data_IF_464649816620
#
_entry.id   IF_464649816620
#
_cell.length_a   1.000
_cell.length_b   1.000
_cell.length_c   1.000
_cell.angle_alpha   90.00
_cell.angle_beta   90.00
_cell.angle_gamma   90.00
#
_symmetry.space_group_name_H-M   'P 1'
#
loop_
_entity.id
_entity.type
_entity.pdbx_description
1 polymer ?
#
# COMPACT_ATOMS: atom_id res chain seq x y z
N UNK A 1 -6.66 -5.92 -7.62
CA UNK A 1 -5.58 -6.02 -7.39
C UNK A 1 -4.57 -4.97 -8.17
N UNK A 2 -3.89 -4.38 -7.32
CA UNK A 2 -3.12 -3.35 -7.47
C UNK A 2 -1.52 -3.36 -7.20
N UNK A 3 -0.54 -2.95 -7.83
CA UNK A 3 0.55 -3.45 -7.98
C UNK A 3 0.96 -3.80 -6.83
N UNK A 4 1.17 -2.64 -5.91
CA UNK A 4 1.63 -3.07 -4.20
C UNK A 4 0.75 -5.18 -3.58
N UNK A 5 -0.51 -4.68 -3.91
CA UNK A 5 -1.53 -5.87 -3.37
C UNK A 5 -0.48 -7.10 -3.89
N UNK A 6 -0.12 -6.80 -5.84
CA UNK A 6 0.14 -7.96 -6.23
C UNK A 6 2.04 -8.12 -5.57
N UNK A 7 2.46 -7.41 -5.24
CA UNK A 7 3.80 -7.38 -4.80
C UNK A 7 4.16 -8.09 -3.22
N UNK A 8 3.35 -7.53 -2.80
CA UNK A 8 3.10 -8.34 -1.41
C UNK A 8 2.74 -9.68 -0.93
N UNK A 9 1.87 -10.11 -2.06
CA UNK A 9 1.28 -10.95 -1.87
C UNK A 9 2.28 -12.07 -2.82
N UNK A 10 3.13 -12.09 -3.46
CA UNK A 10 4.44 -12.63 -4.19
C UNK A 10 5.80 -12.08 -3.60
N UNK A 11 5.92 -11.67 -2.47
CA UNK A 11 7.37 -11.84 -1.55
C UNK A 11 7.69 -13.16 -1.29
N UNK A 12 8.81 -13.46 -1.63
CA UNK A 12 9.56 -14.47 -0.89
C UNK A 12 10.06 -14.24 0.81
N UNK A 13 9.79 -15.40 1.38
CA UNK A 13 10.19 -15.80 3.11
C UNK A 13 11.44 -14.67 3.29
N UNK A 14 12.38 -15.20 2.95
CA UNK A 14 13.85 -14.01 3.41
C UNK A 14 13.30 -12.28 3.07
N UNK A 15 12.92 -12.59 1.82
CA UNK A 15 12.62 -10.70 2.09
C UNK A 15 11.18 -10.34 2.38
N UNK A 16 10.60 -11.21 2.97
CA UNK A 16 9.45 -10.79 3.99
C UNK A 16 10.05 -10.77 5.10
N UNK A 17 10.54 -11.40 5.75
CA UNK A 17 11.12 -11.54 6.71
C UNK A 17 12.14 -9.65 7.12
N UNK A 18 12.88 -9.65 6.10
CA UNK A 18 13.42 -8.48 6.00
C UNK A 18 12.75 -7.16 5.91
N UNK A 19 11.31 -7.47 5.38
CA UNK A 19 10.64 -6.11 4.84
C UNK A 19 9.37 -6.01 6.59
N UNK A 20 9.42 -7.36 6.83
CA UNK A 20 8.84 -7.55 8.30
C UNK A 20 9.12 -6.99 9.26
N UNK A 21 10.50 -6.30 9.41
CA UNK A 21 11.68 -5.90 10.39
C UNK A 21 11.48 -4.42 10.35
N UNK A 22 11.58 -4.22 8.75
CA UNK A 22 11.46 -3.02 8.53
C UNK A 22 10.11 -2.06 9.20
N UNK A 23 9.45 -3.31 8.50
CA UNK A 23 7.53 -2.44 8.82
C UNK A 23 7.42 -2.56 10.46
N UNK A 24 8.05 -3.24 11.08
CA UNK A 24 7.56 -3.30 12.27
C UNK A 24 8.21 -1.85 13.00
N UNK A 25 9.88 -1.36 12.60
CA UNK A 25 10.06 -0.53 12.87
C UNK A 25 9.64 0.59 12.23
N UNK A 26 8.86 0.41 11.55
CA UNK A 26 7.93 1.96 10.92
C UNK A 26 6.84 1.75 12.11
N UNK A 27 6.15 0.70 12.46
CA UNK A 27 4.98 0.62 13.38
C UNK A 27 5.98 1.07 14.96
N UNK A 28 7.15 1.45 15.41
CA UNK A 28 7.43 1.87 16.50
C UNK A 28 7.93 0.95 17.62
N UNK A 29 8.17 -0.38 16.56
CA UNK A 29 8.93 -1.40 17.74
C UNK A 29 10.28 -1.03 17.64
N UNK A 30 11.07 -1.07 18.77
CA UNK A 30 12.63 -1.22 18.52
C UNK A 30 12.48 -2.43 18.26
N UNK A 31 13.37 -3.25 17.38
CA UNK A 31 13.69 -4.60 16.49
C UNK A 31 14.99 -5.02 16.96
N UNK A 32 15.48 -5.57 17.26
CA UNK A 32 16.86 -6.54 17.67
C UNK A 32 16.93 -8.38 16.58
N UNK A 33 17.21 -7.91 14.93
CA UNK A 33 17.41 -9.06 14.54
C UNK A 33 17.78 -10.22 15.49
N UNK A 34 17.26 -11.51 15.18
CA UNK A 34 18.16 -12.43 15.59
C UNK A 34 19.52 -12.48 14.37
N UNK A 35 20.64 -12.24 15.10
CA UNK A 35 22.06 -12.44 13.94
C UNK A 35 22.15 -13.58 12.73
N UNK A 36 22.12 -13.22 11.52
CA UNK A 36 22.18 -14.43 10.33
C UNK A 36 23.07 -15.63 10.79
N UNK A 37 22.28 -16.97 10.52
CA UNK A 37 23.10 -18.03 10.31
C UNK A 37 22.90 -18.99 11.77
N UNK A 38 22.21 -18.96 12.60
CA UNK A 38 22.63 -20.11 13.20
C UNK A 38 21.05 -21.60 13.60
N UNK A 39 21.64 -22.63 12.95
CA UNK A 39 20.81 -23.47 13.41
C UNK A 39 20.09 -23.65 15.01
N UNK A 40 18.41 -23.82 14.35
CA UNK A 40 17.54 -24.33 15.91
C UNK A 40 16.91 -22.69 16.95
N UNK A 41 17.53 -21.68 16.10
CA UNK A 41 17.23 -20.59 17.04
C UNK A 41 15.85 -19.94 17.74
N UNK A 42 14.86 -20.73 16.60
CA UNK A 42 13.22 -20.17 16.92
C UNK A 42 12.50 -19.02 16.75
N UNK A 43 13.28 -17.92 16.61
CA UNK A 43 12.48 -16.47 16.32
C UNK A 43 13.36 -15.69 15.48
N UNK A 44 12.74 -14.55 14.85
CA UNK A 44 12.74 -13.99 13.64
C UNK A 44 13.53 -12.82 14.88
N UNK A 45 13.05 -11.61 15.07
CA UNK A 45 13.43 -10.62 16.13
C UNK A 45 12.92 -10.87 17.39
N UNK A 46 14.19 -10.08 18.19
CA UNK A 46 13.36 -9.65 19.45
C UNK A 46 13.01 -8.25 19.79
N UNK A 47 11.70 -7.53 20.32
CA UNK A 47 11.04 -6.39 19.71
C UNK A 47 10.37 -6.10 21.20
N UNK A 48 10.41 -4.91 21.30
CA UNK A 48 10.19 -4.22 22.07
C UNK A 48 9.72 -3.20 21.96
N UNK A 49 8.05 -2.71 22.49
CA UNK A 49 7.45 -1.47 22.59
C UNK A 49 7.03 -1.01 23.53
N UNK A 50 7.58 0.21 23.98
CA UNK A 50 7.96 0.59 25.12
C UNK A 50 7.86 0.08 26.46
N UNK A 51 7.48 -0.41 27.16
CA UNK A 51 8.49 -0.84 28.54
C UNK A 51 7.55 -2.41 28.60
N UNK A 52 6.79 -2.98 27.41
CA UNK A 52 6.86 -4.44 26.94
C UNK A 52 7.70 -4.79 25.80
N UNK A 53 8.21 -6.23 26.47
CA UNK A 53 9.29 -7.14 25.66
C UNK A 53 8.41 -8.09 24.87
N UNK A 54 8.79 -8.38 23.92
CA UNK A 54 8.39 -9.48 23.20
C UNK A 54 9.33 -10.54 21.94
N UNK A 55 8.54 -11.20 21.04
CA UNK A 55 9.01 -12.03 20.19
C UNK A 55 8.38 -11.87 18.82
N UNK A 56 9.29 -11.17 17.86
CA UNK A 56 8.32 -11.35 16.71
C UNK A 56 8.60 -12.81 15.57
N UNK A 57 7.89 -12.19 14.53
CA UNK A 57 7.68 -13.95 13.34
C UNK A 57 7.07 -13.17 12.67
N UNK A 58 7.75 -13.79 11.80
CA UNK A 58 7.44 -13.53 9.95
C UNK A 58 6.92 -14.77 9.03
N UNK A 59 5.75 -14.71 8.15
CA UNK A 59 5.56 -15.71 7.84
C UNK A 59 4.53 -15.54 6.40
N UNK A 60 5.14 -16.48 5.07
CA UNK A 60 4.20 -16.14 3.99
C UNK A 60 3.67 -17.31 3.53
N UNK A 61 3.95 -18.24 4.79
CA UNK A 61 2.58 -19.53 4.85
C UNK A 61 1.19 -19.39 4.40
N UNK A 62 0.72 -19.85 3.59
CA UNK A 62 -1.10 -20.09 3.55
C UNK A 62 -1.24 -20.68 4.72
N UNK A 63 -1.31 -21.78 5.30
CA UNK A 63 -1.32 -22.43 6.67
C UNK A 63 -0.64 -21.74 7.98
N UNK A 64 -0.96 -19.78 7.99
CA UNK A 64 -0.49 -19.19 8.73
C UNK A 64 -0.54 -19.53 10.63
N UNK A 65 -2.02 -20.11 10.18
CA UNK A 65 -2.44 -20.71 11.98
C UNK A 65 -1.67 -21.63 12.46
N UNK A 66 -1.07 -22.50 11.74
CA UNK A 66 0.09 -23.67 12.05
C UNK A 66 1.05 -23.47 11.96
N UNK A 67 1.95 -22.22 11.22
CA UNK A 67 3.00 -21.80 11.52
C UNK A 67 3.02 -21.12 13.24
N UNK A 68 2.10 -20.08 13.24
CA UNK A 68 2.23 -19.26 13.95
C UNK A 68 1.93 -20.22 15.54
N UNK A 69 1.37 -21.21 15.85
CA UNK A 69 1.16 -22.41 16.80
C UNK A 69 2.51 -22.74 17.36
N UNK A 70 2.59 -23.32 16.17
CA UNK A 70 5.04 -24.07 15.85
C UNK A 70 5.39 -22.94 16.73
N UNK A 71 5.11 -21.33 16.11
CA UNK A 71 6.30 -20.22 16.61
C UNK A 71 6.25 -20.06 17.83
N UNK A 72 4.91 -19.72 18.79
CA UNK A 72 4.37 -19.43 20.04
C UNK A 72 4.94 -20.82 20.94
N UNK A 73 4.48 -22.34 20.69
CA UNK A 73 5.58 -23.32 21.11
C UNK A 73 7.21 -23.41 21.30
N UNK A 74 7.77 -23.03 20.11
CA UNK A 74 9.31 -22.70 20.32
C UNK A 74 9.31 -21.62 21.49
N UNK A 75 8.59 -20.49 20.99
CA UNK A 75 9.03 -18.87 21.94
C UNK A 75 8.75 -19.39 23.64
N UNK A 76 7.75 -20.66 23.98
CA UNK A 76 7.84 -20.92 25.39
C UNK A 76 8.85 -21.85 25.83
N UNK A 77 9.52 -22.56 24.81
CA UNK A 77 10.45 -23.17 25.00
C UNK A 77 11.71 -22.76 25.34
N UNK A 78 11.66 -21.62 24.41
CA UNK A 78 12.77 -20.61 24.57
C UNK A 78 13.01 -19.65 26.34
N UNK A 79 11.74 -19.16 26.48
CA UNK A 79 11.49 -18.84 27.90
C UNK A 79 11.67 -19.35 28.92
N UNK A 80 11.33 -20.83 29.04
CA UNK A 80 12.10 -21.57 29.82
C UNK A 80 13.62 -21.91 29.99
N UNK A 81 13.84 -22.23 28.30
CA UNK A 81 15.39 -22.45 28.41
C UNK A 81 16.35 -20.93 28.66
N UNK A 82 16.12 -19.37 28.69
CA UNK A 82 16.37 -18.61 29.21
C UNK A 82 16.17 -17.86 30.74
N UNK A 83 15.16 -18.60 31.15
CA UNK A 83 14.55 -17.59 32.18
C UNK A 83 14.17 -16.11 31.99
N UNK A 84 13.93 -15.92 30.91
CA UNK A 84 13.01 -14.76 30.30
C UNK A 84 11.38 -14.81 30.37
N UNK A 85 10.97 -13.62 30.38
CA UNK A 85 9.47 -13.89 30.28
C UNK A 85 9.30 -12.63 29.28
N UNK A 86 7.96 -12.93 28.32
CA UNK A 86 7.79 -12.03 27.25
C UNK A 86 6.17 -11.70 27.33
N UNK A 87 6.02 -10.71 27.36
CA UNK A 87 5.24 -9.89 27.64
C UNK A 87 4.08 -9.58 25.88
N UNK A 88 4.51 -9.74 24.55
CA UNK A 88 4.42 -9.76 23.56
C UNK A 88 4.56 -10.84 22.74
N UNK A 89 3.90 -11.33 21.42
CA UNK A 89 3.92 -12.14 20.68
C UNK A 89 3.85 -11.50 19.14
N UNK A 90 4.34 -10.94 18.32
CA UNK A 90 3.69 -10.45 16.75
C UNK A 90 4.14 -11.49 15.67
N UNK A 91 3.13 -11.63 15.20
CA UNK A 91 3.28 -12.36 14.24
C UNK A 91 2.69 -11.61 12.73
N UNK A 92 3.91 -11.47 11.62
CA UNK A 92 3.80 -10.69 10.88
C UNK A 92 3.12 -12.03 9.48
N UNK A 93 2.74 -11.12 8.39
CA UNK A 93 1.54 -12.00 7.36
C UNK A 93 1.23 -11.32 6.25
N UNK A 94 1.55 -12.13 4.98
CA UNK A 94 0.98 -11.36 3.79
C UNK A 94 0.10 -12.37 3.35
N UNK A 95 -0.31 -12.74 4.34
CA UNK A 95 -1.53 -13.64 4.31
C UNK A 95 -3.29 -13.24 4.66
N UNK A 96 -4.00 -12.90 4.52
CA UNK A 96 -5.46 -12.38 4.89
C UNK A 96 -5.72 -13.03 5.76
N UNK A 97 -5.95 -12.41 6.93
CA UNK A 97 -6.69 -12.57 8.54
C UNK A 97 -7.67 -11.73 8.45
N UNK A 98 -9.07 -13.13 8.62
CA UNK A 98 -10.33 -12.49 9.10
C UNK A 98 -10.49 -12.20 10.72
N UNK A 99 -11.04 -11.03 10.93
CA UNK A 99 -10.81 -10.50 11.93
C UNK A 99 -11.67 -11.60 13.73
N UNK A 100 -12.51 -12.49 13.20
CA UNK A 100 -12.85 -13.50 13.61
C UNK A 100 -11.63 -14.40 14.46
N UNK A 101 -11.00 -14.83 13.62
CA UNK A 101 -9.53 -15.11 13.14
C UNK A 101 -8.22 -14.90 13.92
N UNK A 102 -8.24 -13.75 14.05
CA UNK A 102 -7.08 -13.15 14.49
C UNK A 102 -7.76 -12.66 16.27
N UNK A 103 -8.91 -12.35 16.83
CA UNK A 103 -9.73 -12.62 18.06
C UNK A 103 -9.41 -14.17 18.43
N UNK A 104 -9.81 -15.44 17.95
CA UNK A 104 -9.98 -16.72 17.97
C UNK A 104 -8.22 -16.68 18.47
N UNK A 105 -7.04 -16.44 17.93
CA UNK A 105 -6.33 -16.56 17.81
C UNK A 105 -4.89 -16.01 19.16
N UNK A 106 -5.60 -14.65 19.21
CA UNK A 106 -5.33 -13.61 20.46
C UNK A 106 -5.89 -14.64 21.70
N UNK A 107 -7.13 -14.67 21.57
CA UNK A 107 -7.37 -15.85 23.14
C UNK A 107 -6.85 -17.25 22.94
N UNK A 108 -6.60 -17.80 21.92
CA UNK A 108 -5.45 -18.85 22.28
C UNK A 108 -4.28 -18.60 22.75
N UNK A 109 -3.29 -17.94 22.74
CA UNK A 109 -2.35 -17.36 22.91
C UNK A 109 -2.38 -16.90 24.59
N UNK A 110 -2.92 -16.09 24.59
CA UNK A 110 -3.30 -15.27 26.15
C UNK A 110 -3.58 -16.41 26.83
N UNK A 111 -4.60 -17.71 26.60
CA UNK A 111 -4.78 -18.19 27.66
C UNK A 111 -3.59 -19.96 27.50
N UNK A 112 -3.29 -19.66 26.90
CA UNK A 112 -2.00 -21.03 26.76
C UNK A 112 -0.59 -20.37 27.24
N UNK A 113 0.33 -19.56 26.67
CA UNK A 113 0.94 -18.64 27.13
C UNK A 113 1.29 -17.18 28.30
N UNK A 114 0.19 -16.52 28.23
CA UNK A 114 -0.18 -15.55 28.75
C UNK A 114 0.43 -14.10 28.21
N UNK A 115 0.95 -14.47 26.87
CA UNK A 115 1.31 -13.18 25.73
C UNK A 115 -0.01 -12.51 25.27
N UNK A 116 0.29 -11.32 24.83
CA UNK A 116 -0.45 -10.48 24.50
C UNK A 116 0.25 -11.14 22.79
N UNK A 117 -0.84 -11.31 21.60
CA UNK A 117 -0.87 -11.58 20.68
C UNK A 117 -1.04 -10.40 19.62
N UNK A 118 -0.02 -9.40 18.97
CA UNK A 118 -0.78 -8.60 17.45
C UNK A 118 -0.24 -9.28 16.40
N UNK A 119 -1.48 -9.56 15.46
CA UNK A 119 -1.03 -10.23 14.08
C UNK A 119 -0.69 -8.90 13.07
N UNK A 120 0.32 -8.68 12.41
CA UNK A 120 -0.14 -7.66 10.85
C UNK A 120 0.08 -8.54 9.90
N UNK A 121 -1.28 -8.51 9.54
CA UNK A 121 -2.17 -9.04 8.40
C UNK A 121 -1.84 -8.29 7.13
N UNK A 122 -1.57 -8.72 6.01
CA UNK A 122 -1.67 -8.51 4.39
C UNK A 122 -2.28 -7.07 4.51
N UNK A 123 -3.82 -6.84 4.71
CA UNK A 123 -4.91 -5.58 4.92
C UNK A 123 -4.37 -4.58 5.26
N UNK A 124 -3.69 -4.83 6.82
CA UNK A 124 -3.29 -3.71 7.55
C UNK A 124 -2.25 -2.76 7.24
N UNK A 125 -0.88 -4.31 6.49
CA UNK A 125 0.14 -3.70 5.77
C UNK A 125 -0.09 -2.69 4.93
N UNK A 126 -0.98 -3.37 4.13
CA UNK A 126 -1.06 -2.26 2.92
C UNK A 126 -1.77 -0.79 2.97
N UNK A 127 -2.72 -1.60 4.25
CA UNK A 127 -3.16 0.31 4.42
C UNK A 127 -2.05 1.43 4.71
N UNK A 128 -0.87 0.79 5.85
CA UNK A 128 -0.06 1.32 6.82
C UNK A 128 1.09 1.86 5.47
N UNK A 129 1.43 1.04 4.35
CA UNK A 129 2.38 1.32 2.88
C UNK A 129 1.39 2.24 2.20
N UNK A 130 0.62 2.44 2.13
CA UNK A 130 -0.68 3.70 1.45
C UNK A 130 -0.45 4.55 2.19
N UNK A 131 -0.34 4.82 3.54
CA UNK A 131 -0.85 5.94 4.39
C UNK A 131 1.10 6.39 5.23
N UNK A 132 1.28 5.51 5.56
CA UNK A 132 2.47 6.16 6.39
C UNK A 132 4.00 5.84 6.16
N UNK A 133 3.92 4.77 5.71
CA UNK A 133 5.12 4.19 4.72
C UNK A 133 5.40 3.53 3.48
N UNK A 134 5.44 4.83 2.97
CA UNK A 134 5.71 4.78 1.59
C UNK A 134 7.13 4.36 0.90
N UNK A 135 7.87 4.73 1.58
CA UNK A 135 9.30 4.66 1.41
C UNK A 135 9.44 2.94 1.46
N UNK A 136 9.00 2.29 2.31
CA UNK A 136 9.07 0.74 2.61
C UNK A 136 8.57 -0.13 1.06
N UNK A 137 7.73 0.77 0.72
CA UNK A 137 7.08 -0.12 -0.98
C UNK A 137 7.74 0.11 -1.87
N UNK A 138 9.04 1.19 -2.17
CA UNK A 138 9.79 1.31 -2.81
C UNK A 138 11.08 0.47 -2.33
N UNK A 139 11.33 0.64 -1.10
CA UNK A 139 12.31 -0.35 -0.95
C UNK A 139 12.48 -1.73 -0.95
N UNK A 140 11.44 -2.19 -0.58
CA UNK A 140 11.17 -3.56 -0.68
C UNK A 140 9.92 -4.57 -1.74
N UNK A 141 9.30 -3.37 -2.46
CA UNK A 141 8.64 -4.26 -3.27
C UNK A 141 8.80 -3.72 -4.67
N UNK A 142 9.34 -2.52 -4.75
CA UNK A 142 9.69 -1.65 -6.14
C UNK A 142 8.57 -0.86 -6.59
N UNK A 143 7.40 -0.79 -5.71
CA UNK A 143 5.90 -0.01 -5.57
C UNK A 143 6.41 1.88 -5.33
N UNK A 144 6.50 2.63 -6.74
CA UNK A 144 6.47 4.12 -6.46
C UNK A 144 4.78 4.42 -6.07
N UNK A 145 4.63 4.23 -4.87
CA UNK A 145 3.48 5.41 -4.73
C UNK A 145 3.41 6.69 -5.48
N UNK A 146 4.22 7.25 -4.88
CA UNK A 146 4.24 8.69 -5.44
C UNK A 146 4.31 9.16 -6.96
N UNK A 147 4.16 8.39 -7.49
CA UNK A 147 4.50 8.09 -9.26
C UNK A 147 3.13 9.00 -9.58
N UNK A 148 1.70 9.14 -8.90
CA UNK A 148 0.69 9.57 -9.52
C UNK A 148 0.74 10.96 -9.06
N UNK A 149 1.73 11.64 -8.55
CA UNK A 149 1.87 12.69 -8.04
C UNK A 149 2.46 13.76 -9.18
N UNK A 150 3.34 13.25 -9.74
CA UNK A 150 4.40 13.96 -11.24
C UNK A 150 3.01 14.02 -12.65
N UNK A 151 2.19 13.03 -12.10
CA UNK A 151 0.76 13.32 -13.70
C UNK A 151 0.47 14.40 -13.36
N UNK A 152 -0.27 14.94 -11.95
CA UNK A 152 -1.32 15.99 -11.66
C UNK A 152 -0.38 17.60 -11.72
N UNK A 153 0.92 17.99 -11.88
CA UNK A 153 1.87 18.89 -12.12
C UNK A 153 1.83 18.83 -13.75
N UNK A 154 1.91 17.75 -14.63
CA UNK A 154 1.65 17.44 -15.83
C UNK A 154 0.51 17.85 -16.96
N UNK A 155 -0.77 17.43 -16.00
CA UNK A 155 -2.01 17.72 -16.42
C UNK A 155 -2.46 19.37 -16.04
N UNK A 156 -1.93 19.92 -15.11
CA UNK A 156 -1.72 21.37 -14.80
C UNK A 156 -1.64 22.60 -15.61
N UNK A 157 0.05 21.74 -16.10
CA UNK A 157 0.67 22.65 -17.25
C UNK A 157 -0.07 21.98 -18.51
N UNK A 158 -0.58 21.13 -18.66
CA UNK A 158 -1.33 20.59 -20.16
C UNK A 158 -2.93 21.36 -20.06
N UNK A 159 -3.50 21.62 -18.87
CA UNK A 159 -4.68 22.31 -18.97
C UNK A 159 -4.28 23.91 -19.22
N UNK A 160 -3.18 24.51 -18.32
CA UNK A 160 -2.98 25.60 -18.78
C UNK A 160 -2.71 26.30 -20.08
N UNK A 161 -1.76 25.44 -20.59
CA UNK A 161 -1.37 25.54 -22.11
C UNK A 161 -2.41 25.50 -23.08
N UNK A 162 -3.06 24.67 -23.18
CA UNK A 162 -5.22 24.41 -23.57
C UNK A 162 -5.61 25.96 -23.50
N UNK A 163 -5.39 26.58 -22.18
CA UNK A 163 -6.59 27.64 -21.51
C UNK A 163 -5.73 28.59 -22.30
N UNK A 164 -4.43 29.14 -22.70
CA UNK A 164 -3.62 30.15 -22.97
C UNK A 164 -4.03 29.60 -24.99
N UNK A 165 -3.63 28.59 -25.50
CA UNK A 165 -3.86 28.50 -26.78
C UNK A 165 -5.45 28.75 -27.13
N UNK A 166 -6.06 28.29 -26.75
CA UNK A 166 -7.74 28.73 -26.56
C UNK A 166 -8.21 30.15 -26.35
N UNK A 167 -7.82 30.92 -25.38
CA UNK A 167 -7.64 32.31 -25.24
C UNK A 167 -6.78 33.32 -26.69
N UNK A 168 -5.53 32.68 -27.17
CA UNK A 168 -5.14 33.05 -28.26
C UNK A 168 -5.47 32.82 -29.75
N UNK A 169 -6.49 31.85 -29.53
CA UNK A 169 -7.43 31.47 -30.73
C UNK A 169 -7.91 32.79 -31.87
N UNK A 170 -7.26 33.49 -32.67
CA UNK A 170 -7.88 34.08 -33.42
C UNK A 170 -8.44 33.55 -34.71
N UNK A 171 -9.73 34.07 -35.22
CA UNK A 171 -10.37 33.69 -36.66
C UNK A 171 -11.13 32.68 -36.71
N UNK A 172 -11.68 31.79 -35.18
CA UNK A 172 -12.63 31.29 -35.10
C UNK A 172 -13.99 32.08 -34.70
N UNK A 173 -14.99 31.95 -34.94
CA UNK A 173 -16.46 32.80 -35.00
C UNK A 173 -17.00 33.88 -36.10
N UNK A 174 -15.71 34.12 -36.79
CA UNK A 174 -16.03 35.07 -37.83
C UNK A 174 -16.92 35.10 -38.76
N UNK A 175 -17.48 33.65 -38.91
CA UNK A 175 -18.67 33.27 -39.75
C UNK A 175 -20.01 32.95 -39.00
N UNK A 176 -19.56 33.08 -37.79
CA UNK A 176 -21.43 33.17 -36.99
C UNK A 176 -22.31 34.50 -36.88
N UNK A 177 -23.50 33.93 -37.74
CA UNK A 177 -24.29 35.22 -37.70
C UNK A 177 -23.89 35.97 -36.34
N UNK A 178 -24.35 37.47 -36.56
CA UNK A 178 -24.85 38.48 -35.44
C UNK A 178 -25.70 37.87 -34.59
N UNK A 179 -25.30 38.02 -33.54
CA UNK A 179 -26.65 38.10 -32.33
C UNK A 179 -25.92 36.81 -31.07
N UNK A 180 -27.09 36.58 -30.11
CA UNK A 180 -26.54 35.93 -28.57
C UNK A 180 -26.05 34.58 -29.30
N UNK A 181 -24.60 34.31 -28.83
CA UNK A 181 -23.69 33.09 -29.37
C UNK A 181 -23.92 32.36 -28.12
N UNK A 182 -23.93 31.27 -27.86
CA UNK A 182 -23.55 30.39 -26.65
C UNK A 182 -22.03 29.29 -26.92
N UNK A 183 -21.15 29.41 -26.37
CA UNK A 183 -19.78 28.62 -26.50
C UNK A 183 -19.56 27.05 -25.81
N UNK A 184 -19.94 26.22 -26.08
CA UNK A 184 -20.01 24.98 -25.38
C UNK A 184 -18.75 24.19 -25.34
N UNK A 185 -17.49 23.83 -24.56
CA UNK A 185 -16.47 22.91 -24.06
C UNK A 185 -16.89 22.15 -23.87
N UNK A 186 -16.67 20.90 -24.40
CA UNK A 186 -16.90 19.50 -23.66
C UNK A 186 -15.46 18.90 -23.69
N UNK A 187 -14.92 18.85 -22.72
CA UNK A 187 -13.83 17.51 -22.29
C UNK A 187 -14.00 16.56 -22.17
N UNK A 188 -13.79 15.55 -22.82
CA UNK A 188 -14.04 14.31 -22.24
C UNK A 188 -13.58 13.57 -21.73
N UNK A 189 -13.84 13.14 -20.37
CA UNK A 189 -12.96 12.72 -19.03
C UNK A 189 -12.75 11.01 -19.59
N UNK A 190 -11.73 11.34 -20.02
CA UNK A 190 -11.56 9.60 -20.99
C UNK A 190 -9.55 9.58 -21.13
N UNK A 191 -9.30 9.05 -19.95
CA UNK A 191 -8.12 8.33 -19.93
C UNK A 191 -7.68 6.92 -20.85
N UNK A 192 -8.75 6.56 -21.45
CA UNK A 192 -9.43 5.50 -22.33
C UNK A 192 -9.77 5.59 -24.28
N UNK A 193 -9.80 6.76 -24.11
CA UNK A 193 -10.37 6.62 -25.77
C UNK A 193 -9.04 6.76 -26.65
N UNK A 194 -8.92 5.53 -27.16
CA UNK A 194 -7.96 5.77 -28.69
C UNK A 194 -8.56 7.04 -29.36
N UNK A 195 -8.32 8.37 -29.45
CA UNK A 195 -8.60 9.13 -30.37
C UNK A 195 -7.56 9.32 -31.15
N UNK A 196 -7.53 9.97 -32.27
CA UNK A 196 -6.40 10.15 -33.22
C UNK A 196 -6.09 11.46 -33.07
N UNK A 197 -6.81 12.00 -32.09
CA UNK A 197 -6.05 13.31 -31.59
C UNK A 197 -5.23 13.71 -30.64
N UNK A 198 -4.25 14.18 -30.73
CA UNK A 198 -2.84 14.38 -29.96
C UNK A 198 -3.36 14.88 -28.58
N UNK A 199 -2.59 14.41 -27.79
CA UNK A 199 -3.29 15.03 -26.40
C UNK A 199 -3.03 16.55 -26.27
N UNK A 200 -2.13 17.19 -26.93
CA UNK A 200 -1.69 18.49 -27.42
C UNK A 200 -2.83 19.21 -28.07
N UNK A 201 -3.56 18.54 -28.94
CA UNK A 201 -4.73 19.48 -29.94
C UNK A 201 -5.66 19.88 -29.18
N UNK A 202 -6.05 20.85 -29.43
CA UNK A 202 -7.31 21.71 -28.94
C UNK A 202 -8.22 21.13 -30.05
N UNK A 203 -9.24 20.51 -29.26
CA UNK A 203 -11.53 20.54 -30.35
C UNK A 203 -11.36 21.22 -30.93
N UNK A 204 -11.72 21.27 -32.30
CA UNK A 204 -12.20 21.93 -33.23
C UNK A 204 -13.95 22.14 -32.67
N UNK A 205 -14.38 23.39 -32.08
CA UNK A 205 -15.82 23.47 -31.73
C UNK A 205 -16.70 23.22 -33.12
N UNK A 206 -17.86 22.52 -32.64
CA UNK A 206 -19.18 22.00 -33.65
C UNK A 206 -20.12 23.17 -33.60
N UNK A 207 -20.33 23.65 -34.37
CA UNK A 207 -20.87 24.40 -34.89
C UNK A 207 -22.51 24.19 -35.11
N UNK A 208 -23.43 23.54 -34.00
CA UNK A 208 -24.57 23.58 -34.37
C UNK A 208 -25.19 24.65 -35.01
N UNK A 209 -25.81 24.57 -35.77
CA UNK A 209 -27.34 26.14 -36.24
C UNK A 209 -28.33 25.23 -35.93
N UNK A 210 -29.27 25.80 -34.81
CA UNK A 210 -30.68 25.33 -35.38
C UNK A 210 -31.31 25.84 -36.13
N UNK A 211 -31.84 25.48 -37.48
CA UNK A 211 -32.76 26.19 -38.20
C UNK A 211 -34.33 25.56 -37.78
N UNK A 212 -33.99 27.56 -37.06
CA UNK A 212 -35.49 27.91 -37.03
C UNK A 212 -36.49 28.43 -37.85
N UNK A 213 -37.18 26.66 -38.20
CA UNK A 213 -38.10 27.09 -39.50
C UNK A 213 -39.44 27.44 -38.20
#
# INVERSE_FOLDING_TARGET
MDELEFALENIGGHAFEDFAMAFLREQGYSVHESGESGPDGGWDAQIELGSRNGIAHASVQETWRRKLRNDAEKVATLEEDRGEDYDLFVFVTNQDVGGSQELDMEEEIREEYGWTLNIHHRKEILGELRQNSQGLAEDFLDVDLQKDRGHVEEIEELCSDRLDKIQAREGYASDLIEGPAVVLHIIPNGVLLKSKTSPESIPDPSVLFEDLT
#
